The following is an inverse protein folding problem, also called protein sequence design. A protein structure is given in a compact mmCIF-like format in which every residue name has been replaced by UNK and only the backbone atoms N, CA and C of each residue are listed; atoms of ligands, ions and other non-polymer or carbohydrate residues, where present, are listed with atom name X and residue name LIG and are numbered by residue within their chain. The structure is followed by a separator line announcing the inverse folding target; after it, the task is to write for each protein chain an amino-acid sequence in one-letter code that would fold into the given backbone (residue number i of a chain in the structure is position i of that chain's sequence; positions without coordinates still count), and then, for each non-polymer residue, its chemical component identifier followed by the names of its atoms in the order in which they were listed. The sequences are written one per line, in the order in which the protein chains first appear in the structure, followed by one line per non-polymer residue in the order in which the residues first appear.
data_IF_277873715984
#
_entry.id   IF_277873715984
#
_cell.length_a   1.000
_cell.length_b   1.000
_cell.length_c   1.000
_cell.angle_alpha   90.00
_cell.angle_beta   90.00
_cell.angle_gamma   90.00
#
_symmetry.space_group_name_H-M   'P 1'
#
loop_
_entity.id
_entity.type
_entity.pdbx_description
1 polymer ?
#
# COMPACT_ATOMS: atom_id res chain seq x y z
N UNK A 1 7.61 -10.28 2.50
CA UNK A 1 7.51 -9.88 4.39
C UNK A 1 8.00 -8.84 4.46
N UNK A 2 7.73 -8.15 5.89
CA UNK A 2 8.57 -6.75 6.18
C UNK A 2 10.19 -7.55 7.21
N UNK A 3 10.58 -6.84 6.78
CA UNK A 3 11.70 -7.30 7.43
C UNK A 3 12.60 -6.30 8.29
N UNK A 4 12.04 -5.47 9.10
CA UNK A 4 12.41 -4.30 10.16
C UNK A 4 13.54 -4.09 10.23
N UNK A 5 14.54 -2.75 9.55
CA UNK A 5 15.64 -2.94 10.69
C UNK A 5 15.39 -2.57 11.58
N UNK A 6 16.32 -3.47 12.82
CA UNK A 6 15.85 -3.02 14.54
C UNK A 6 16.28 -1.28 14.36
N UNK A 7 15.77 -0.73 15.55
CA UNK A 7 15.74 1.02 15.65
C UNK A 7 16.08 1.73 14.55
N UNK A 8 14.75 1.25 13.75
CA UNK A 8 13.96 2.79 12.68
C UNK A 8 13.06 3.13 13.05
N UNK A 9 12.76 4.00 12.92
CA UNK A 9 11.04 4.78 12.49
C UNK A 9 9.91 3.60 12.33
N UNK A 10 10.38 3.23 10.94
CA UNK A 10 9.26 2.00 10.33
C UNK A 10 9.22 0.74 11.05
N UNK A 11 10.17 0.14 11.91
CA UNK A 11 9.94 -0.74 12.63
C UNK A 11 9.12 -0.41 14.20
N UNK A 12 9.58 0.76 14.41
CA UNK A 12 8.27 0.84 15.75
C UNK A 12 6.97 1.24 15.12
N UNK A 13 6.76 2.12 13.89
CA UNK A 13 5.56 2.15 13.26
C UNK A 13 4.74 0.98 13.08
N UNK A 14 5.63 -0.08 12.35
CA UNK A 14 5.27 -1.32 12.07
C UNK A 14 4.47 -1.66 13.44
N UNK A 15 5.29 -1.71 14.56
CA UNK A 15 4.82 -2.83 15.56
C UNK A 15 3.63 -2.53 16.35
N UNK A 16 3.56 -1.13 16.39
CA UNK A 16 2.78 -0.26 17.73
C UNK A 16 1.21 0.29 16.30
N UNK A 17 1.73 0.26 15.69
CA UNK A 17 0.65 1.34 14.54
C UNK A 17 0.33 2.90 14.83
N UNK A 18 1.44 3.42 15.60
CA UNK A 18 1.93 4.97 15.74
C UNK A 18 2.79 5.96 15.52
N UNK A 19 2.92 6.98 15.22
CA UNK A 19 3.80 7.73 14.50
C UNK A 19 4.62 8.10 15.88
N UNK A 20 5.91 7.54 16.02
CA UNK A 20 6.12 7.62 17.44
C UNK A 20 6.89 8.86 18.56
N UNK A 21 6.72 9.92 16.97
CA UNK A 21 6.61 11.38 17.65
C UNK A 21 5.53 12.54 17.58
N UNK A 22 4.67 11.69 17.10
CA UNK A 22 3.24 12.40 16.63
C UNK A 22 2.18 12.21 17.62
N UNK A 23 1.98 10.39 17.96
CA UNK A 23 1.72 9.76 18.24
C UNK A 23 0.30 9.55 17.80
N UNK A 24 -0.07 9.78 16.26
CA UNK A 24 -0.96 9.55 15.46
C UNK A 24 -0.98 8.18 14.86
N UNK A 25 -2.19 7.95 14.64
CA UNK A 25 -1.93 6.15 14.18
C UNK A 25 -1.74 6.32 12.45
N UNK A 26 -0.96 5.54 12.82
CA UNK A 26 -0.53 5.31 10.95
C UNK A 26 -0.99 4.02 10.82
N UNK A 27 -1.51 3.69 9.42
CA UNK A 27 -2.07 2.28 8.76
C UNK A 27 -1.25 1.25 8.47
N UNK A 28 -0.84 0.21 8.99
CA UNK A 28 -0.13 -0.90 8.78
C UNK A 28 -0.90 -2.06 8.37
N UNK A 29 -0.46 -2.33 7.07
CA UNK A 29 -0.99 -3.82 6.70
C UNK A 29 -0.40 -4.91 7.40
N UNK A 30 -1.29 -5.92 7.89
CA UNK A 30 -1.39 -6.97 8.90
C UNK A 30 -1.54 -7.92 8.46
N UNK A 31 -3.12 -8.20 7.64
CA UNK A 31 -3.58 -9.64 7.44
C UNK A 31 -2.35 -9.78 5.65
N UNK A 32 -2.73 -11.02 5.50
CA UNK A 32 -1.68 -11.31 3.84
C UNK A 32 -2.54 -10.64 2.49
N UNK A 33 -4.03 -10.60 2.74
CA UNK A 33 -4.85 -9.83 1.94
C UNK A 33 -4.30 -8.62 2.00
N UNK A 34 -4.09 -7.78 2.71
CA UNK A 34 -3.78 -6.50 2.96
C UNK A 34 -2.50 -5.80 2.52
N UNK A 35 -1.43 -7.13 2.65
CA UNK A 35 -0.14 -6.91 2.40
C UNK A 35 -0.07 -7.06 1.01
N UNK A 36 -0.48 -8.29 0.16
CA UNK A 36 -1.30 -8.68 -0.85
C UNK A 36 -1.88 -7.35 -1.97
N UNK A 37 -2.57 -6.97 -1.42
CA UNK A 37 -3.63 -5.45 -2.11
C UNK A 37 -2.42 -4.33 -2.20
N UNK A 38 -1.54 -4.09 -1.27
CA UNK A 38 -0.18 -3.41 -1.09
C UNK A 38 0.67 -3.55 -2.33
N UNK A 39 1.05 -4.64 -2.15
CA UNK A 39 2.04 -5.07 -2.82
C UNK A 39 1.88 -5.11 -4.38
N UNK A 40 1.05 -5.27 -4.94
CA UNK A 40 0.20 -5.50 -6.39
C UNK A 40 0.82 -4.10 -7.27
N UNK A 41 0.86 -2.97 -6.00
CA UNK A 41 0.93 -1.43 -6.85
C UNK A 41 2.93 -1.51 -6.96
N UNK A 42 3.39 -2.12 -6.63
CA UNK A 42 4.98 -2.12 -7.05
C UNK A 42 4.67 -2.91 -8.62
N UNK A 43 4.06 -3.26 -8.90
CA UNK A 43 4.50 -4.27 -10.56
C UNK A 43 3.19 -3.69 -11.17
N UNK A 44 2.83 -2.28 -11.52
CA UNK A 44 1.35 -1.65 -11.46
C UNK A 44 1.86 -1.96 -13.66
N UNK A 45 3.19 -1.78 -14.04
CA UNK A 45 3.22 -1.66 -15.28
C UNK A 45 3.30 -3.31 -15.53
N UNK A 46 3.02 -4.35 -14.68
CA UNK A 46 2.89 -5.85 -15.48
C UNK A 46 1.10 -5.85 -15.79
N UNK A 47 1.01 -6.59 -16.81
CA UNK A 47 -0.28 -6.59 -17.06
C UNK A 47 -1.12 -7.48 -16.29
N UNK A 48 -0.70 -8.40 -15.64
CA UNK A 48 -1.27 -9.56 -14.37
C UNK A 48 -1.97 -8.34 -13.52
N UNK A 49 -0.82 -7.26 -12.67
CA UNK A 49 -1.50 -6.62 -11.44
C UNK A 49 -2.71 -5.53 -12.00
N UNK A 50 -2.47 -4.98 -13.61
CA UNK A 50 -3.45 -4.47 -14.28
C UNK A 50 -5.16 -4.10 -13.21
N UNK A 51 -5.03 -5.44 -13.90
CA UNK A 51 -6.73 -5.48 -13.23
C UNK A 51 -6.84 -5.58 -11.86
N UNK A 52 -6.30 -5.95 -11.10
CA UNK A 52 -6.59 -5.75 -9.54
C UNK A 52 -6.11 -4.72 -8.73
N UNK A 53 -5.38 -3.59 -10.05
CA UNK A 53 -5.09 -2.32 -9.41
C UNK A 53 -6.12 -1.67 -9.67
N UNK A 54 -6.75 -1.87 -11.03
CA UNK A 54 -8.04 -0.69 -11.50
C UNK A 54 -9.29 -1.24 -10.67
N UNK A 55 -9.48 -2.53 -9.78
CA UNK A 55 -10.53 -2.76 -9.17
C UNK A 55 -10.46 -2.12 -7.79
N UNK A 56 -9.30 -2.25 -7.39
CA UNK A 56 -8.59 -1.54 -6.02
C UNK A 56 -9.08 -0.21 -5.64
N UNK A 57 -8.61 0.43 -7.65
CA UNK A 57 -8.66 2.19 -6.98
C UNK A 57 -10.06 2.45 -7.22
N UNK A 58 -10.49 1.78 -8.08
CA UNK A 58 -12.62 2.05 -8.40
C UNK A 58 -13.08 1.47 -7.21
N UNK A 59 -12.91 0.58 -6.27
CA UNK A 59 -13.30 0.71 -4.59
C UNK A 59 -13.22 1.61 -3.66
N UNK A 60 -12.00 2.04 -3.98
CA UNK A 60 -11.21 3.24 -3.34
C UNK A 60 -11.87 5.13 -3.60
N UNK A 61 -12.26 4.32 -5.04
CA UNK A 61 -13.20 6.02 -5.45
C UNK A 61 -11.68 7.10 -6.13
N UNK A 62 -10.74 6.43 -5.83
CA UNK A 62 -9.72 6.91 -6.94
C UNK A 62 -9.41 6.96 -8.14
N UNK A 63 -10.31 7.52 -8.97
CA UNK A 63 -10.05 7.46 -9.87
C UNK A 63 -8.83 8.61 -10.95
N UNK A 64 -8.87 9.64 -10.17
CA UNK A 64 -7.47 10.40 -10.36
C UNK A 64 -6.61 9.48 -10.58
N UNK A 65 -6.17 8.72 -9.25
CA UNK A 65 -5.17 7.84 -9.94
C UNK A 65 -4.71 6.86 -10.61
N UNK A 66 -6.17 6.64 -10.92
CA UNK A 66 -6.40 5.73 -12.30
C UNK A 66 -5.71 6.19 -13.69
N UNK A 67 -6.36 7.17 -13.97
CA UNK A 67 -6.21 8.39 -15.19
C UNK A 67 -4.61 8.52 -15.42
N UNK A 68 -4.09 9.07 -13.91
CA UNK A 68 -2.18 8.76 -13.96
C UNK A 68 -1.67 7.71 -14.29
N UNK A 69 -2.01 6.41 -13.61
CA UNK A 69 -1.54 5.20 -13.73
C UNK A 69 -1.55 4.69 -15.34
N UNK A 70 -3.23 5.25 -16.08
CA UNK A 70 -3.03 4.33 -17.00
C UNK A 70 -3.87 5.18 -17.73
N UNK A 71 -3.14 6.15 -18.71
CA UNK A 71 -3.68 7.20 -19.34
C UNK A 71 -4.28 6.78 -20.37
N UNK A 72 -3.38 5.43 -20.93
CA UNK A 72 -4.10 5.27 -23.04
C UNK A 72 -4.99 4.08 -22.31
N UNK A 73 -5.31 3.27 -21.77
CA UNK A 73 -6.64 2.86 -21.75
C UNK A 73 -5.80 1.09 -21.93
#
# INVERSE_FOLDING_TARGET
DFTPSPMTLGTEMYYTGYHPYTLEKVFTAKTTNEKANQHQFFFWYERSAKKAIISTLKRLKRTDLLKKLYPKG
#
